data_IF_344444367460
#
_entry.id   IF_344444367460
#
_cell.length_a   1.000
_cell.length_b   1.000
_cell.length_c   1.000
_cell.angle_alpha   90.00
_cell.angle_beta   90.00
_cell.angle_gamma   90.00
#
_symmetry.space_group_name_H-M   'P 1'
#
loop_
_entity.id
_entity.type
_entity.pdbx_description
1 polymer ?
#
# COMPACT_ATOMS: atom_id res chain seq x y z
N UNK A 1 -30.66 -5.21 -28.90
CA UNK A 1 -29.99 -4.88 -27.44
C UNK A 1 -28.80 -5.09 -27.21
N UNK A 2 -28.01 -3.99 -27.75
CA UNK A 2 -26.52 -4.09 -27.45
C UNK A 2 -26.30 -3.97 -26.12
N UNK A 3 -25.34 -4.85 -25.79
CA UNK A 3 -24.48 -4.65 -24.62
C UNK A 3 -23.42 -3.86 -24.41
N UNK A 4 -23.79 -2.32 -24.94
CA UNK A 4 -22.85 -1.28 -24.92
C UNK A 4 -22.54 -0.77 -23.56
N UNK A 5 -21.80 -0.82 -22.91
CA UNK A 5 -21.41 -0.23 -22.04
C UNK A 5 -20.72 1.24 -21.73
N UNK A 6 -20.12 1.46 -22.88
CA UNK A 6 -19.50 2.43 -23.10
C UNK A 6 -21.27 3.65 -23.00
N UNK A 7 -22.11 3.50 -23.45
CA UNK A 7 -23.41 3.53 -23.46
C UNK A 7 -24.00 3.59 -22.29
N UNK A 8 -23.40 3.47 -21.04
CA UNK A 8 -23.90 4.32 -19.72
C UNK A 8 -23.08 5.32 -19.04
N UNK A 9 -21.66 4.91 -19.34
CA UNK A 9 -20.96 6.45 -18.94
C UNK A 9 -21.78 7.18 -19.96
N UNK A 10 -21.86 7.02 -21.51
CA UNK A 10 -22.37 7.76 -22.83
C UNK A 10 -23.92 8.28 -21.93
N UNK A 11 -24.78 7.67 -21.03
CA UNK A 11 -26.26 7.77 -21.04
C UNK A 11 -26.10 8.90 -19.68
N UNK A 12 -24.95 8.50 -18.69
CA UNK A 12 -24.78 9.38 -17.58
C UNK A 12 -24.40 11.22 -18.31
N UNK A 13 -23.18 10.89 -19.13
CA UNK A 13 -23.02 11.97 -19.84
C UNK A 13 -24.36 12.81 -20.48
N UNK A 14 -24.91 11.65 -21.35
CA UNK A 14 -25.93 12.08 -22.19
C UNK A 14 -27.10 12.90 -21.46
N UNK A 15 -27.55 11.92 -20.44
CA UNK A 15 -28.67 12.60 -19.43
C UNK A 15 -27.91 14.29 -18.92
N UNK A 16 -27.09 14.47 -18.55
CA UNK A 16 -26.57 15.66 -18.15
C UNK A 16 -26.53 16.72 -19.43
N UNK A 17 -26.33 15.76 -20.60
CA UNK A 17 -26.30 16.86 -21.68
C UNK A 17 -27.46 16.52 -22.65
N UNK A 18 -28.85 16.41 -22.05
CA UNK A 18 -30.45 16.42 -22.45
C UNK A 18 -30.76 17.36 -21.64
N UNK A 19 -30.69 18.20 -20.72
CA UNK A 19 -30.93 19.12 -19.89
C UNK A 19 -31.40 20.56 -20.86
N UNK A 20 -32.40 21.31 -20.92
CA UNK A 20 -32.46 22.00 -22.14
C UNK A 20 -31.77 23.51 -21.74
N UNK A 21 -30.77 23.55 -22.55
CA UNK A 21 -29.29 24.59 -22.28
C UNK A 21 -28.15 23.74 -22.33
N UNK A 22 -28.34 22.76 -22.79
CA UNK A 22 -27.13 21.75 -22.37
C UNK A 22 -25.45 22.10 -22.52
N UNK A 23 -24.49 21.79 -21.29
CA UNK A 23 -23.50 22.02 -22.07
C UNK A 23 -23.20 21.23 -22.65
N UNK A 24 -21.80 21.11 -23.23
CA UNK A 24 -21.06 20.03 -23.64
C UNK A 24 -20.67 19.75 -22.30
N UNK A 25 -20.65 18.06 -22.46
CA UNK A 25 -19.81 17.25 -21.42
C UNK A 25 -19.07 16.45 -22.07
N UNK A 26 -17.89 15.92 -20.95
CA UNK A 26 -16.44 15.52 -21.16
C UNK A 26 -15.80 14.73 -20.26
N UNK A 27 -15.94 13.51 -19.96
CA UNK A 27 -15.02 13.04 -18.92
C UNK A 27 -13.62 12.84 -19.43
N UNK A 28 -12.73 13.01 -18.41
CA UNK A 28 -11.24 12.95 -18.56
C UNK A 28 -10.85 12.21 -17.69
N UNK A 29 -10.64 11.07 -18.29
CA UNK A 29 -9.27 10.04 -17.29
C UNK A 29 -8.02 10.54 -16.87
N UNK A 30 -7.72 10.00 -15.41
CA UNK A 30 -6.54 10.47 -15.40
C UNK A 30 -5.63 8.81 -15.83
N UNK A 31 -4.40 9.21 -16.57
CA UNK A 31 -3.76 7.99 -16.86
C UNK A 31 -2.95 7.35 -15.67
N UNK A 32 -2.36 6.07 -16.02
CA UNK A 32 -1.98 5.22 -15.05
C UNK A 32 -0.37 5.87 -15.05
N UNK A 33 -0.31 6.85 -15.40
CA UNK A 33 1.28 7.37 -15.33
C UNK A 33 1.24 8.54 -14.16
N UNK A 34 -0.18 9.05 -13.86
CA UNK A 34 0.03 10.00 -13.37
C UNK A 34 0.22 11.75 -14.03
N UNK A 35 0.41 11.35 -15.15
CA UNK A 35 1.01 12.65 -15.87
C UNK A 35 0.37 13.22 -16.99
N UNK A 36 -0.87 12.53 -16.75
CA UNK A 36 -1.83 13.43 -18.04
C UNK A 36 -3.58 12.73 -17.81
N UNK A 37 -4.27 13.58 -18.63
CA UNK A 37 -5.57 13.40 -18.48
C UNK A 37 -6.14 12.67 -20.36
N UNK A 38 -6.70 11.72 -20.38
CA UNK A 38 -7.23 11.30 -21.34
C UNK A 38 -8.43 11.28 -21.62
N UNK A 39 -9.18 12.17 -22.24
CA UNK A 39 -10.36 12.53 -22.94
C UNK A 39 -10.96 11.37 -23.73
N UNK A 40 -11.99 10.50 -23.31
CA UNK A 40 -12.30 9.79 -24.17
C UNK A 40 -13.65 10.42 -24.80
N UNK A 41 -13.97 10.09 -26.39
CA UNK A 41 -15.07 10.71 -26.85
C UNK A 41 -15.66 9.38 -27.92
N UNK A 42 -16.84 9.24 -27.85
CA UNK A 42 -17.69 8.46 -28.97
C UNK A 42 -17.89 8.69 -29.71
N UNK A 43 -17.89 10.16 -30.39
CA UNK A 43 -17.72 10.98 -31.37
C UNK A 43 -16.76 12.14 -31.76
N UNK A 44 -16.02 12.56 -32.49
CA UNK A 44 -14.98 13.32 -32.87
C UNK A 44 -15.69 14.77 -33.01
N UNK A 45 -15.74 15.88 -32.11
CA UNK A 45 -16.48 17.06 -32.33
C UNK A 45 -15.34 17.44 -32.92
N UNK A 46 -14.07 16.96 -33.45
CA UNK A 46 -13.53 17.87 -34.60
C UNK A 46 -12.80 17.22 -35.39
N UNK A 47 -12.85 16.16 -36.49
CA UNK A 47 -11.96 15.66 -37.59
C UNK A 47 -10.58 15.42 -37.55
N UNK A 48 -9.75 16.20 -36.51
CA UNK A 48 -8.46 16.87 -36.70
C UNK A 48 -7.67 16.07 -35.47
N UNK A 49 -8.25 15.42 -34.40
CA UNK A 49 -7.36 15.12 -33.10
C UNK A 49 -6.71 13.99 -33.67
N UNK A 50 -4.88 14.21 -33.09
CA UNK A 50 -3.98 12.71 -33.00
C UNK A 50 -4.55 12.60 -31.75
N UNK A 51 -5.31 11.06 -32.10
CA UNK A 51 -5.83 10.23 -30.53
C UNK A 51 -5.68 9.05 -30.68
N UNK A 52 -5.71 7.76 -29.94
CA UNK A 52 -5.84 6.51 -30.11
C UNK A 52 -6.82 6.35 -30.38
N UNK A 53 -7.53 4.83 -31.53
CA UNK A 53 -8.45 5.19 -32.07
C UNK A 53 -8.67 3.37 -31.30
N UNK A 54 -10.10 3.05 -31.37
CA UNK A 54 -10.60 1.82 -30.85
C UNK A 54 -12.04 1.60 -31.14
N UNK A 55 -12.52 1.24 -32.70
CA UNK A 55 -14.37 1.12 -32.87
C UNK A 55 -14.38 2.86 -33.46
N UNK A 56 -15.45 3.38 -32.96
CA UNK A 56 -15.62 4.67 -33.12
C UNK A 56 -14.92 5.57 -31.89
N UNK A 57 -14.63 4.81 -30.63
CA UNK A 57 -14.07 5.58 -29.55
C UNK A 57 -12.47 6.03 -29.76
N UNK A 58 -12.66 7.23 -29.33
CA UNK A 58 -11.08 8.30 -29.75
C UNK A 58 -10.16 8.45 -28.64
N UNK A 59 -9.56 8.48 -27.81
CA UNK A 59 -8.56 8.78 -27.19
C UNK A 59 -7.63 9.62 -27.01
N UNK A 60 -7.68 11.04 -26.59
CA UNK A 60 -6.64 12.17 -26.63
C UNK A 60 -5.94 12.36 -25.48
N UNK A 61 -5.15 12.33 -25.29
CA UNK A 61 -3.78 12.32 -24.37
C UNK A 61 -3.56 14.06 -24.25
N UNK A 62 -3.97 14.90 -22.43
CA UNK A 62 -3.39 16.22 -22.41
C UNK A 62 -2.78 15.66 -21.17
N UNK A 63 -1.25 15.99 -21.60
CA UNK A 63 -0.38 16.11 -20.53
C UNK A 63 -0.72 16.95 -19.26
N UNK A 64 0.16 17.01 -18.36
CA UNK A 64 -0.03 17.89 -17.45
C UNK A 64 0.61 19.21 -17.18
N UNK A 65 0.88 20.16 -17.39
CA UNK A 65 1.95 21.20 -17.81
C UNK A 65 1.28 22.16 -16.49
N UNK A 66 0.62 22.19 -15.43
CA UNK A 66 0.41 22.75 -14.26
C UNK A 66 -0.68 23.59 -14.43
N UNK A 67 -0.93 23.64 -15.65
CA UNK A 67 -2.75 24.08 -15.61
C UNK A 67 -3.93 23.58 -14.36
N UNK A 68 -5.20 24.83 -14.75
CA UNK A 68 -6.33 24.31 -13.82
C UNK A 68 -6.87 22.76 -14.09
N UNK A 69 -6.69 22.35 -15.18
CA UNK A 69 -7.25 20.32 -14.77
C UNK A 69 -6.32 19.72 -14.15
N UNK A 70 -4.86 19.74 -14.35
CA UNK A 70 -4.21 19.75 -13.19
C UNK A 70 -4.63 19.95 -11.94
N UNK A 71 -4.44 21.24 -11.41
CA UNK A 71 -4.63 21.58 -10.34
C UNK A 71 -6.04 20.67 -9.76
N UNK A 72 -7.18 21.07 -10.27
CA UNK A 72 -8.70 19.75 -10.10
C UNK A 72 -8.51 18.65 -9.76
N UNK A 73 -7.49 18.09 -10.29
CA UNK A 73 -7.27 16.57 -10.10
C UNK A 73 -6.65 16.70 -8.69
N UNK A 74 -5.36 17.35 -8.86
CA UNK A 74 -4.94 17.04 -7.59
C UNK A 74 -4.89 17.85 -6.61
N UNK A 75 -5.38 19.18 -6.42
CA UNK A 75 -6.65 19.79 -5.24
C UNK A 75 -7.45 18.76 -4.89
N UNK A 76 -8.44 18.03 -5.81
CA UNK A 76 -9.65 17.38 -5.27
C UNK A 76 -10.61 18.36 -5.43
N UNK A 77 -10.72 19.58 -5.93
CA UNK A 77 -11.09 20.90 -6.07
C UNK A 77 -11.84 21.30 -7.02
N UNK A 78 -13.35 21.94 -7.32
CA UNK A 78 -14.04 22.56 -8.28
C UNK A 78 -13.14 23.72 -8.91
N UNK A 79 -12.67 23.62 -10.37
CA UNK A 79 -12.37 24.68 -10.95
C UNK A 79 -12.91 25.79 -11.90
N UNK A 80 -13.60 26.61 -11.87
CA UNK A 80 -14.03 27.59 -13.05
C UNK A 80 -13.04 28.01 -14.40
N UNK A 81 -13.47 28.10 -15.18
CA UNK A 81 -12.62 28.94 -16.07
C UNK A 81 -13.80 29.56 -16.76
N UNK A 82 -13.10 31.06 -16.66
CA UNK A 82 -14.02 32.10 -17.79
C UNK A 82 -13.40 32.30 -19.17
N UNK A 83 -14.11 31.61 -20.11
CA UNK A 83 -13.92 31.60 -21.75
C UNK A 83 -14.49 32.96 -22.44
N UNK A 84 -14.15 34.06 -23.38
CA UNK A 84 -14.56 34.42 -23.96
C UNK A 84 -16.46 34.75 -23.61
N UNK A 85 -17.47 33.42 -24.33
CA UNK A 85 -18.50 33.47 -24.84
C UNK A 85 -19.22 32.29 -23.49
N UNK A 86 -18.37 31.98 -22.52
CA UNK A 86 -18.22 30.48 -22.07
C UNK A 86 -17.65 30.15 -20.58
N UNK A 87 -18.15 29.42 -19.79
CA UNK A 87 -17.64 28.69 -18.36
C UNK A 87 -17.30 27.56 -18.60
N UNK A 88 -16.06 27.39 -18.56
CA UNK A 88 -15.67 25.48 -18.47
C UNK A 88 -15.73 25.17 -16.84
N UNK A 89 -16.29 24.24 -16.55
CA UNK A 89 -16.16 23.64 -15.03
C UNK A 89 -15.30 22.23 -15.24
N UNK A 90 -14.54 22.02 -14.24
CA UNK A 90 -13.56 21.11 -14.14
C UNK A 90 -13.85 20.28 -12.75
N UNK A 91 -14.60 19.63 -12.80
CA UNK A 91 -15.51 18.90 -11.34
C UNK A 91 -14.38 17.45 -11.36
N UNK A 92 -13.98 17.14 -10.06
CA UNK A 92 -13.00 16.23 -9.70
C UNK A 92 -14.10 15.07 -9.86
N UNK A 93 -13.97 13.72 -10.56
CA UNK A 93 -14.40 12.62 -10.77
C UNK A 93 -13.39 11.48 -9.57
N UNK A 94 -14.07 11.60 -8.06
CA UNK A 94 -13.32 11.11 -7.03
C UNK A 94 -13.99 10.00 -5.66
N UNK A 95 -13.49 8.99 -5.66
CA UNK A 95 -14.43 8.16 -4.56
C UNK A 95 -13.15 7.85 -4.03
N UNK A 96 -13.81 7.90 -2.19
CA UNK A 96 -12.38 7.66 -1.20
C UNK A 96 -11.01 8.20 -1.05
N UNK A 97 -11.08 9.20 -2.00
CA UNK A 97 -9.39 10.34 -1.88
C UNK A 97 -8.93 9.87 -3.28
N UNK A 98 -9.09 8.48 -4.04
CA UNK A 98 -8.87 8.32 -5.36
C UNK A 98 -9.62 9.13 -6.27
N UNK A 99 -8.81 9.82 -7.24
CA UNK A 99 -8.77 10.74 -8.18
C UNK A 99 -8.90 9.66 -9.65
N UNK A 100 -9.85 9.66 -9.89
CA UNK A 100 -10.48 8.69 -10.90
C UNK A 100 -10.39 9.71 -12.75
N UNK A 101 -10.15 11.07 -12.62
CA UNK A 101 -10.60 11.69 -13.53
C UNK A 101 -11.39 13.21 -13.61
N UNK A 102 -11.64 14.34 -14.50
CA UNK A 102 -12.50 15.29 -14.21
C UNK A 102 -13.78 15.07 -15.04
N UNK A 103 -14.73 15.48 -14.31
CA UNK A 103 -16.06 15.85 -15.56
C UNK A 103 -16.03 17.64 -16.16
N UNK A 104 -16.16 17.19 -17.57
CA UNK A 104 -15.49 18.95 -17.96
C UNK A 104 -16.95 19.05 -18.29
N UNK A 105 -17.38 20.25 -17.88
CA UNK A 105 -19.21 21.03 -18.33
C UNK A 105 -18.66 22.19 -18.89
N UNK A 106 -19.02 22.87 -19.92
CA UNK A 106 -19.27 24.28 -20.74
C UNK A 106 -20.30 24.62 -20.89
N UNK A 107 -20.36 25.26 -19.62
CA UNK A 107 -22.19 26.58 -19.16
C UNK A 107 -21.45 28.00 -20.23
N UNK A 108 -23.01 28.67 -20.90
CA UNK A 108 -23.52 29.75 -21.15
C UNK A 108 -23.07 30.82 -20.26
N UNK A 109 -23.77 30.56 -19.39
CA UNK A 109 -23.56 31.88 -18.20
C UNK A 109 -22.66 31.29 -16.64
N UNK A 110 -22.36 32.20 -16.30
CA UNK A 110 -21.38 32.02 -14.99
C UNK A 110 -22.33 31.39 -13.49
N UNK A 111 -21.51 29.99 -13.33
CA UNK A 111 -22.33 28.41 -12.46
C UNK A 111 -21.85 29.30 -11.10
N UNK A 112 -23.39 29.85 -11.06
CA UNK A 112 -23.59 30.02 -9.06
C UNK A 112 -23.40 29.04 -8.34
N UNK A 113 -22.99 29.09 -7.01
CA UNK A 113 -22.49 28.04 -6.26
C UNK A 113 -23.73 27.24 -5.88
N UNK A 114 -24.92 26.96 -6.27
CA UNK A 114 -26.11 26.12 -6.42
C UNK A 114 -25.63 25.45 -7.30
N UNK A 115 -25.57 25.64 -8.67
CA UNK A 115 -24.89 24.78 -9.71
C UNK A 115 -23.67 24.05 -9.32
N UNK A 116 -22.72 24.63 -9.29
CA UNK A 116 -21.54 24.12 -9.15
C UNK A 116 -21.79 23.09 -8.02
N UNK A 117 -22.59 22.81 -6.99
CA UNK A 117 -22.71 21.68 -5.90
C UNK A 117 -23.67 20.56 -6.38
N UNK A 118 -24.72 21.09 -7.57
CA UNK A 118 -25.06 19.92 -8.06
C UNK A 118 -23.90 19.02 -9.08
N UNK A 119 -23.37 19.48 -10.07
CA UNK A 119 -22.06 19.49 -11.01
C UNK A 119 -21.13 18.35 -10.26
N UNK A 120 -20.82 18.91 -8.76
CA UNK A 120 -19.93 18.43 -7.82
C UNK A 120 -20.24 16.87 -7.57
N UNK A 121 -21.94 16.77 -6.86
CA UNK A 121 -23.19 15.69 -6.69
C UNK A 121 -22.75 14.71 -7.98
N UNK A 122 -22.99 15.00 -8.94
CA UNK A 122 -23.07 14.26 -10.30
C UNK A 122 -21.50 13.81 -10.71
N UNK A 123 -20.22 14.64 -10.77
CA UNK A 123 -18.69 14.40 -10.90
C UNK A 123 -18.92 12.98 -9.53
N UNK A 124 -19.34 12.64 -8.25
CA UNK A 124 -19.41 11.95 -7.59
C UNK A 124 -19.95 10.60 -7.63
N UNK A 125 -21.07 10.63 -8.41
CA UNK A 125 -22.12 9.38 -8.62
C UNK A 125 -21.58 8.95 -10.07
N UNK A 126 -21.44 9.86 -10.61
CA UNK A 126 -20.28 9.44 -12.05
C UNK A 126 -18.89 8.43 -11.68
N UNK A 127 -18.28 9.00 -10.58
CA UNK A 127 -17.26 8.01 -10.04
C UNK A 127 -17.81 6.54 -9.84
N UNK A 128 -19.21 6.56 -8.93
CA UNK A 128 -19.37 5.06 -8.99
C UNK A 128 -20.15 4.31 -10.28
N UNK A 129 -20.57 4.52 -11.18
CA UNK A 129 -20.62 4.48 -12.54
C UNK A 129 -19.61 3.73 -13.03
N UNK A 130 -18.29 4.73 -13.30
CA UNK A 130 -17.15 4.32 -13.64
C UNK A 130 -16.72 3.01 -13.01
N UNK A 131 -16.82 3.14 -11.43
CA UNK A 131 -15.82 2.12 -10.84
C UNK A 131 -16.74 0.72 -11.00
N UNK A 132 -17.90 0.72 -11.30
CA UNK A 132 -19.34 -0.18 -11.19
C UNK A 132 -18.74 -0.92 -12.51
N UNK A 133 -18.57 0.03 -13.70
CA UNK A 133 -18.64 -0.27 -14.84
C UNK A 133 -16.72 -1.25 -15.64
N UNK A 134 -16.21 -0.77 -14.81
CA UNK A 134 -14.44 -0.97 -15.36
C UNK A 134 -14.57 -2.01 -15.89
N UNK A 135 -15.60 -3.31 -14.66
CA UNK A 135 -15.11 -4.70 -14.67
C UNK A 135 -15.98 -5.32 -16.12
N UNK A 136 -16.65 -4.78 -16.70
CA UNK A 136 -17.31 -5.12 -17.92
C UNK A 136 -16.97 -5.11 -19.16
N UNK A 137 -15.75 -3.46 -19.49
CA UNK A 137 -15.27 -2.79 -20.43
C UNK A 137 -14.03 -2.42 -20.14
N UNK A 138 -13.29 -2.63 -21.12
CA UNK A 138 -11.84 -2.45 -21.72
C UNK A 138 -11.93 -0.95 -21.79
N UNK A 139 -12.73 -0.19 -22.16
CA UNK A 139 -12.66 1.02 -22.46
C UNK A 139 -11.86 1.99 -21.87
N UNK A 140 -11.85 2.01 -20.77
CA UNK A 140 -11.19 2.52 -18.98
C UNK A 140 -9.99 2.41 -19.50
N UNK A 141 -9.96 1.32 -19.16
CA UNK A 141 -8.35 0.56 -19.22
C UNK A 141 -7.50 1.01 -20.35
N UNK A 142 -8.16 0.57 -21.68
CA UNK A 142 -7.52 1.30 -23.10
C UNK A 142 -6.81 2.78 -22.94
N UNK A 143 -8.17 3.51 -22.71
CA UNK A 143 -8.11 5.53 -22.34
C UNK A 143 -6.49 5.48 -21.58
N UNK A 144 -6.67 4.83 -19.82
CA UNK A 144 -5.97 5.07 -19.25
C UNK A 144 -4.20 4.68 -19.66
N UNK A 145 -4.34 3.94 -20.49
CA UNK A 145 -2.70 2.86 -21.30
C UNK A 145 -2.36 3.73 -21.83
N UNK A 146 -1.45 4.89 -21.91
CA UNK A 146 -0.61 6.01 -22.62
C UNK A 146 0.38 5.44 -22.93
N UNK A 147 0.81 4.14 -22.46
CA UNK A 147 2.30 3.36 -22.67
C UNK A 147 1.88 1.70 -22.57
N UNK A 148 2.26 1.34 -23.93
CA UNK A 148 1.90 -0.51 -23.47
C UNK A 148 2.70 -1.16 -22.65
N UNK A 149 1.69 -1.71 -22.13
CA UNK A 149 2.06 -3.05 -20.94
C UNK A 149 2.85 -4.00 -21.14
N UNK A 150 3.95 -4.90 -20.63
CA UNK A 150 4.37 -5.88 -20.83
C UNK A 150 3.43 -7.23 -20.39
N UNK A 151 3.54 -8.45 -20.76
CA UNK A 151 2.91 -9.56 -19.82
C UNK A 151 2.78 -9.39 -18.49
N UNK A 152 4.02 -9.45 -17.66
CA UNK A 152 4.09 -9.67 -16.59
C UNK A 152 3.31 -8.38 -15.74
N UNK A 153 3.72 -7.53 -16.54
CA UNK A 153 2.47 -5.96 -15.73
C UNK A 153 1.10 -5.94 -15.89
N UNK A 154 0.78 -6.63 -16.98
CA UNK A 154 -0.74 -6.89 -17.18
C UNK A 154 -1.18 -7.86 -15.67
N UNK A 155 0.01 -9.12 -15.43
CA UNK A 155 -0.48 -10.25 -14.53
C UNK A 155 -0.10 -9.22 -13.03
N UNK A 156 0.68 -8.71 -12.79
CA UNK A 156 0.80 -7.64 -11.86
C UNK A 156 -0.15 -6.67 -11.36
N UNK A 157 -0.83 -5.97 -12.34
CA UNK A 157 -1.68 -4.98 -12.57
C UNK A 157 -3.17 -5.54 -12.25
N UNK A 158 -3.59 -6.55 -12.46
CA UNK A 158 -4.76 -7.86 -11.93
C UNK A 158 -4.69 -8.08 -10.21
N UNK A 159 -3.59 -8.29 -9.91
CA UNK A 159 -3.19 -8.56 -8.33
C UNK A 159 -3.24 -7.12 -7.85
N UNK A 160 -3.14 -5.95 -8.09
CA UNK A 160 -3.07 -4.63 -7.56
C UNK A 160 -4.58 -4.49 -6.70
N UNK A 161 -4.53 -3.37 -5.49
CA UNK A 161 -5.79 -3.19 -5.48
C UNK A 161 -7.26 -2.66 -6.41
N UNK A 162 -8.33 -2.51 -5.87
CA UNK A 162 -8.89 -1.60 -7.27
C UNK A 162 -9.54 -0.34 -7.16
N UNK A 163 -8.37 0.43 -5.71
CA UNK A 163 -7.93 1.47 -6.07
C UNK A 163 -7.00 1.74 -5.06
N UNK A 164 -5.81 2.91 -5.52
CA UNK A 164 -4.75 3.38 -5.39
C UNK A 164 -4.47 4.15 -3.90
N UNK A 165 -5.50 4.46 -3.97
CA UNK A 165 -5.82 5.71 -2.74
C UNK A 165 -6.99 4.89 -1.65
N UNK A 166 -6.66 5.18 -0.82
CA UNK A 166 -8.24 4.93 0.37
C UNK A 166 -8.09 6.09 1.39
N UNK A 167 -8.77 7.00 1.46
CA UNK A 167 -8.75 8.00 2.51
C UNK A 167 -10.32 7.02 3.92
N UNK A 168 -9.90 7.59 4.80
CA UNK A 168 -10.61 6.99 5.78
C UNK A 168 -10.40 8.28 7.26
N UNK A 169 -11.52 7.79 8.13
CA UNK A 169 -11.41 9.24 9.18
C UNK A 169 -9.78 9.14 9.94
N UNK A 170 -9.48 7.89 9.80
CA UNK A 170 -8.32 7.61 10.85
C UNK A 170 -6.93 7.28 9.84
N UNK A 171 -7.32 7.75 8.89
CA UNK A 171 -6.02 6.84 7.49
C UNK A 171 -6.27 7.55 6.59
N UNK A 172 -5.17 7.69 5.90
CA UNK A 172 -5.19 8.27 4.89
C UNK A 172 -3.77 7.29 3.62
N UNK A 173 -4.28 6.42 3.04
CA UNK A 173 -2.96 5.16 2.66
C UNK A 173 -2.93 5.56 1.07
N UNK A 174 -2.10 5.84 0.66
CA UNK A 174 -2.00 6.04 -0.87
C UNK A 174 -0.91 5.46 -1.54
N UNK A 175 -0.85 4.00 -2.67
CA UNK A 175 -0.17 3.52 -3.17
C UNK A 175 0.59 3.67 -4.91
N UNK A 176 1.40 3.29 -4.91
CA UNK A 176 2.06 3.49 -6.45
C UNK A 176 2.78 2.94 -6.90
N UNK A 177 3.35 2.03 -7.87
CA UNK A 177 4.20 1.11 -8.92
C UNK A 177 4.95 2.19 -9.60
N UNK A 178 6.41 2.55 -9.91
CA UNK A 178 6.62 3.04 -10.92
C UNK A 178 8.20 2.15 -11.32
N UNK A 179 8.45 1.65 -12.71
CA UNK A 179 7.27 1.42 -13.76
C UNK A 179 5.96 0.95 -13.60
N UNK A 180 5.00 1.78 -13.97
CA UNK A 180 3.63 0.85 -13.78
C UNK A 180 3.57 -0.07 -15.20
N UNK A 181 4.33 -0.13 -15.60
CA UNK A 181 3.64 -0.63 -17.50
C UNK A 181 4.65 -2.08 -17.69
N UNK A 182 6.02 -1.95 -16.91
CA UNK A 182 6.76 -3.17 -17.27
C UNK A 182 7.22 -3.80 -15.65
N UNK A 183 6.99 -3.34 -14.70
CA UNK A 183 7.30 -4.17 -13.60
C UNK A 183 6.03 -5.31 -13.23
N UNK A 184 6.52 -6.52 -12.87
CA UNK A 184 5.92 -7.72 -12.92
C UNK A 184 5.60 -8.54 -11.19
N UNK A 185 6.64 -8.24 -10.29
CA UNK A 185 7.13 -8.71 -9.11
C UNK A 185 6.47 -8.25 -8.03
N UNK A 186 6.52 -6.72 -8.22
CA UNK A 186 6.22 -5.75 -6.65
C UNK A 186 4.78 -5.89 -6.99
N UNK A 187 4.17 -5.92 -5.42
CA UNK A 187 2.53 -5.67 -5.23
C UNK A 187 2.36 -4.96 -4.04
N UNK A 188 1.65 -4.23 -3.76
CA UNK A 188 0.89 -3.64 -2.56
C UNK A 188 -0.33 -4.20 -2.43
N UNK A 189 -0.99 -4.60 -1.34
CA UNK A 189 -2.47 -5.44 -1.15
C UNK A 189 -3.04 -4.60 0.73
N UNK A 190 -4.41 -4.02 0.07
CA UNK A 190 -4.68 -3.40 1.36
C UNK A 190 -6.20 -3.95 2.03
N UNK A 191 -6.94 -3.95 2.90
CA UNK A 191 -8.12 -4.33 3.21
C UNK A 191 -8.56 -3.43 4.57
N UNK A 192 -9.94 -2.64 4.62
CA UNK A 192 -10.10 -1.83 5.40
C UNK A 192 -11.11 -2.82 6.02
N UNK A 193 -10.93 -3.55 7.31
CA UNK A 193 -12.26 -3.73 8.63
C UNK A 193 -12.79 -2.28 9.19
N UNK A 194 -13.52 -2.96 9.89
CA UNK A 194 -14.19 -1.91 11.02
C UNK A 194 -13.52 -0.94 12.05
N UNK A 195 -12.18 -1.73 11.96
CA UNK A 195 -11.23 -1.11 13.64
C UNK A 195 -9.73 -1.40 13.04
N UNK A 196 -9.42 -2.24 11.90
CA UNK A 196 -8.33 -2.89 11.41
C UNK A 196 -7.89 -2.18 10.27
N UNK A 197 -6.97 -1.72 9.63
CA UNK A 197 -6.56 -1.98 8.66
C UNK A 197 -5.23 -2.79 8.27
N UNK A 198 -5.57 -3.71 7.09
CA UNK A 198 -4.23 -4.76 6.53
C UNK A 198 -3.84 -4.36 5.71
N UNK A 199 -2.66 -4.19 5.85
CA UNK A 199 -1.97 -3.58 3.98
C UNK A 199 -0.20 -4.47 4.52
N UNK A 200 -0.24 -4.62 2.85
CA UNK A 200 1.02 -5.62 2.43
C UNK A 200 1.50 -5.14 1.33
N UNK A 201 2.64 -4.96 1.32
CA UNK A 201 3.56 -4.98 0.41
C UNK A 201 4.52 -6.39 0.03
N UNK A 202 4.06 -6.69 -1.19
CA UNK A 202 5.34 -8.12 -1.67
C UNK A 202 6.29 -7.55 -2.54
N UNK A 203 7.40 -8.04 -2.60
CA UNK A 203 8.51 -8.20 -3.85
C UNK A 203 8.75 -9.39 -4.14
N UNK A 204 8.28 -9.69 -5.15
CA UNK A 204 8.51 -10.88 -6.14
C UNK A 204 10.05 -11.13 -6.93
N UNK A 205 10.92 -11.47 -6.12
CA UNK A 205 12.20 -12.16 -7.21
C UNK A 205 12.49 -12.38 -8.09
N UNK A 206 13.54 -12.48 -8.88
CA UNK A 206 13.22 -12.31 -10.32
C UNK A 206 12.64 -11.22 -11.23
N UNK A 207 12.34 -11.94 -12.54
CA UNK A 207 11.79 -10.93 -13.79
C UNK A 207 10.90 -11.38 -14.42
N UNK A 208 10.21 -10.66 -15.23
CA UNK A 208 9.10 -10.95 -15.96
C UNK A 208 7.96 -11.98 -15.66
N UNK A 209 7.30 -12.91 -16.29
CA UNK A 209 6.06 -13.57 -16.40
C UNK A 209 6.53 -14.50 -14.67
N UNK A 210 7.91 -15.16 -14.46
CA UNK A 210 7.86 -15.96 -13.42
C UNK A 210 7.77 -15.20 -12.17
N UNK A 211 8.11 -13.53 -12.10
CA UNK A 211 7.98 -13.01 -10.61
C UNK A 211 7.06 -12.67 -10.47
N UNK A 212 5.85 -12.20 -11.48
CA UNK A 212 4.65 -12.19 -11.40
C UNK A 212 3.61 -13.56 -10.89
N UNK A 213 3.91 -14.41 -11.23
CA UNK A 213 3.11 -15.78 -10.79
C UNK A 213 3.67 -16.45 -9.38
N UNK A 214 5.08 -15.58 -9.18
CA UNK A 214 4.89 -15.92 -7.47
C UNK A 214 4.15 -14.98 -7.25
N UNK A 215 4.50 -13.17 -7.63
CA UNK A 215 3.42 -12.44 -6.77
C UNK A 215 1.74 -12.66 -6.69
N UNK A 216 1.45 -13.40 -7.90
CA UNK A 216 0.17 -13.90 -7.54
C UNK A 216 0.04 -15.00 -6.47
N UNK A 217 1.04 -15.95 -6.33
CA UNK A 217 0.52 -16.75 -5.48
C UNK A 217 1.05 -16.35 -4.18
N UNK A 218 1.97 -15.25 -3.92
CA UNK A 218 2.27 -15.00 -2.61
C UNK A 218 0.46 -13.69 -2.51
N UNK A 219 0.64 -13.07 -3.36
CA UNK A 219 -0.87 -12.16 -2.91
C UNK A 219 -2.30 -13.26 -2.66
N UNK A 220 -2.12 -13.71 -3.34
CA UNK A 220 -3.46 -14.76 -3.46
C UNK A 220 -3.62 -15.77 -1.79
N UNK A 221 -2.27 -16.39 -1.51
CA UNK A 221 -2.37 -16.68 -0.12
C UNK A 221 -2.17 -15.55 1.06
N UNK A 222 -1.73 -14.82 0.61
CA UNK A 222 -2.12 -13.81 1.64
C UNK A 222 -3.75 -13.04 1.89
N UNK A 223 -4.08 -13.32 1.03
CA UNK A 223 -5.47 -12.75 0.83
C UNK A 223 -6.55 -13.96 1.40
N UNK A 224 -6.02 -15.44 1.08
CA UNK A 224 -6.69 -16.63 1.48
C UNK A 224 -6.50 -16.61 2.84
N UNK A 225 -5.40 -16.49 3.59
CA UNK A 225 -5.16 -16.45 4.94
C UNK A 225 -5.80 -15.28 5.72
N UNK A 226 -5.90 -13.80 5.35
CA UNK A 226 -6.63 -12.95 5.65
C UNK A 226 -8.05 -13.09 6.07
N UNK A 227 -8.67 -14.09 4.86
CA UNK A 227 -10.10 -13.94 4.77
C UNK A 227 -10.00 -15.45 5.81
N UNK A 228 -9.53 -16.39 5.93
CA UNK A 228 -9.80 -17.76 7.01
C UNK A 228 -9.55 -16.70 8.52
N UNK A 229 -8.61 -16.17 8.87
CA UNK A 229 -8.74 -15.87 10.04
C UNK A 229 -9.92 -14.61 10.23
N UNK A 230 -10.24 -14.49 9.78
CA UNK A 230 -11.21 -12.97 9.46
C UNK A 230 -12.69 -13.97 10.32
N UNK A 231 -12.66 -15.06 10.30
CA UNK A 231 -13.79 -15.94 11.09
C UNK A 231 -13.01 -16.94 12.45
N UNK A 232 -12.02 -16.50 12.78
CA UNK A 232 -11.46 -17.19 13.78
C UNK A 232 -10.90 -15.79 15.10
N UNK A 233 -12.14 -15.70 15.85
CA UNK A 233 -11.66 -15.20 17.12
C UNK A 233 -10.70 -15.30 18.16
N UNK A 234 -9.59 -15.43 17.91
CA UNK A 234 -8.76 -16.39 18.74
C UNK A 234 -7.13 -15.62 18.52
N UNK A 235 -6.77 -14.93 19.57
CA UNK A 235 -5.35 -14.34 19.94
C UNK A 235 -4.39 -15.02 19.23
N UNK A 236 -3.21 -13.88 18.94
CA UNK A 236 -2.24 -13.12 18.14
C UNK A 236 -1.37 -14.35 17.91
N UNK A 237 -1.26 -15.54 18.66
CA UNK A 237 0.12 -16.58 18.14
C UNK A 237 -0.09 -17.02 16.93
N UNK A 238 -1.06 -17.60 16.80
CA UNK A 238 -1.57 -18.55 15.56
C UNK A 238 -1.44 -17.68 14.43
N UNK A 239 -1.54 -16.34 14.11
CA UNK A 239 -1.44 -14.97 12.85
C UNK A 239 -0.52 -15.31 12.59
N UNK A 240 0.83 -15.37 13.00
CA UNK A 240 2.39 -15.41 12.54
C UNK A 240 2.40 -16.80 12.16
N UNK A 241 2.08 -17.82 12.79
CA UNK A 241 1.67 -19.25 11.86
C UNK A 241 1.42 -19.26 10.54
N UNK A 242 -0.23 -19.00 10.67
CA UNK A 242 -1.19 -18.92 9.65
C UNK A 242 -0.31 -17.72 8.50
N UNK A 243 0.21 -16.78 8.15
CA UNK A 243 1.00 -16.21 7.53
C UNK A 243 2.31 -16.77 7.42
N UNK A 244 3.19 -16.97 7.57
CA UNK A 244 4.08 -18.26 7.45
C UNK A 244 3.86 -19.43 6.58
N UNK A 245 3.43 -20.01 6.69
CA UNK A 245 2.47 -20.93 6.37
C UNK A 245 1.83 -20.41 4.75
N UNK A 246 1.60 -19.34 5.07
CA UNK A 246 0.72 -18.64 3.78
C UNK A 246 1.64 -18.47 2.60
N UNK A 247 3.35 -17.97 2.91
CA UNK A 247 4.23 -17.77 2.11
C UNK A 247 4.12 -19.08 1.39
N UNK A 248 4.10 -19.64 0.11
CA UNK A 248 4.45 -20.62 -0.70
C UNK A 248 5.62 -21.06 -0.84
N UNK A 249 6.34 -21.98 -1.00
CA UNK A 249 7.75 -22.03 -2.38
C UNK A 249 6.86 -21.72 -3.42
N UNK A 250 7.37 -21.08 -4.08
CA UNK A 250 7.02 -20.82 -5.09
C UNK A 250 7.94 -21.26 -6.54
N UNK A 251 7.62 -21.05 -7.85
CA UNK A 251 8.12 -22.41 -8.73
C UNK A 251 9.71 -22.19 -8.85
N UNK A 252 10.75 -21.88 -8.21
CA UNK A 252 12.07 -21.99 -8.47
C UNK A 252 12.69 -22.24 -6.48
N UNK A 253 11.53 -22.76 -5.60
CA UNK A 253 11.87 -22.81 -4.28
C UNK A 253 12.22 -21.23 -3.71
N UNK A 254 11.87 -20.03 -4.22
CA UNK A 254 11.98 -18.84 -3.72
C UNK A 254 10.72 -18.29 -3.10
N UNK A 255 11.44 -17.29 -1.68
CA UNK A 255 9.43 -16.79 -1.24
C UNK A 255 9.95 -15.28 -1.96
N UNK A 256 8.14 -15.06 -1.98
CA UNK A 256 8.44 -13.17 -1.95
C UNK A 256 8.87 -12.61 -0.65
N UNK A 257 9.73 -11.80 -0.94
CA UNK A 257 9.30 -10.88 0.31
C UNK A 257 8.34 -10.07 0.66
N UNK A 258 7.42 -10.30 1.84
CA UNK A 258 6.04 -9.64 1.98
C UNK A 258 6.26 -8.62 3.40
N UNK A 259 6.23 -7.62 3.20
CA UNK A 259 5.59 -6.86 4.46
C UNK A 259 4.49 -6.27 4.49
N UNK A 260 3.91 -7.15 5.56
CA UNK A 260 2.78 -6.98 6.35
C UNK A 260 2.15 -6.49 6.97
N UNK A 261 1.35 -5.31 7.31
CA UNK A 261 1.10 -4.56 8.34
C UNK A 261 -0.35 -4.33 8.73
N UNK A 262 -0.43 -4.67 9.91
CA UNK A 262 -1.79 -4.40 10.52
C UNK A 262 -2.19 -3.52 11.75
N UNK A 263 -2.69 -2.53 11.22
CA UNK A 263 -2.78 -1.23 12.38
C UNK A 263 -4.26 -1.23 12.92
N UNK A 264 -4.83 -0.86 13.90
CA UNK A 264 -6.12 -0.61 14.52
C UNK A 264 -5.49 1.00 14.53
N UNK A 265 -6.32 1.91 14.55
CA UNK A 265 -6.66 3.19 14.48
C UNK A 265 -5.21 4.05 14.63
N UNK A 266 -4.78 4.24 13.40
CA UNK A 266 -3.80 5.71 12.87
C UNK A 266 -3.71 6.15 11.56
N UNK A 267 -3.15 7.12 10.92
CA UNK A 267 -2.47 7.41 9.84
C UNK A 267 -0.87 6.68 10.00
N UNK A 268 -1.43 5.53 8.39
CA UNK A 268 0.17 4.89 7.94
C UNK A 268 0.77 5.43 7.04
N UNK A 269 1.59 5.89 6.97
CA UNK A 269 2.35 6.58 5.44
C UNK A 269 3.46 5.30 5.40
N UNK A 270 3.38 4.22 4.26
CA UNK A 270 4.24 3.75 3.89
C UNK A 270 5.11 3.91 2.63
N UNK A 271 6.07 4.75 2.24
CA UNK A 271 6.69 4.71 1.26
C UNK A 271 7.69 4.00 1.01
N UNK A 272 8.21 3.28 0.32
CA UNK A 272 9.27 2.28 -0.53
C UNK A 272 10.16 3.77 -1.48
N UNK A 273 10.49 4.80 -0.51
CA UNK A 273 11.71 5.38 -1.16
C UNK A 273 11.64 6.58 0.19
N UNK A 274 13.09 6.64 0.31
CA UNK A 274 13.87 7.76 1.14
C UNK A 274 12.70 9.45 1.02
N UNK A 275 11.78 9.29 1.82
CA UNK A 275 11.29 10.41 1.81
C UNK A 275 10.49 10.67 3.42
N UNK A 276 10.28 12.22 3.78
CA UNK A 276 10.04 11.82 5.17
C UNK A 276 8.41 12.25 5.67
N UNK A 277 8.08 11.52 6.98
CA UNK A 277 6.70 11.51 7.49
C UNK A 277 6.54 12.82 8.03
N UNK A 278 4.95 13.46 7.96
CA UNK A 278 4.44 14.60 8.61
C UNK A 278 3.56 14.04 9.29
N UNK A 279 3.00 15.07 10.13
CA UNK A 279 2.13 14.15 11.33
C UNK A 279 1.56 15.10 12.14
N UNK A 280 0.36 15.25 12.20
CA UNK A 280 -0.91 16.04 13.05
C UNK A 280 -1.22 15.32 14.76
N UNK A 281 -1.59 15.86 15.27
CA UNK A 281 -2.00 15.93 16.77
C UNK A 281 -2.66 14.88 17.20
N UNK A 282 -2.46 14.01 17.90
CA UNK A 282 -2.77 12.91 18.60
C UNK A 282 -4.35 12.72 19.45
N UNK A 283 -5.35 11.79 19.50
CA UNK A 283 -6.12 11.58 20.84
C UNK A 283 -5.96 10.51 21.11
N UNK A 284 -6.05 9.97 22.17
CA UNK A 284 -5.80 8.51 22.95
C UNK A 284 -6.45 7.71 22.46
N UNK A 285 -6.29 6.30 21.61
CA UNK A 285 -7.07 5.69 21.31
C UNK A 285 -5.27 4.54 21.42
N UNK A 286 -5.93 3.12 22.12
CA UNK A 286 -4.80 2.42 22.03
C UNK A 286 -4.64 1.76 21.06
N UNK A 287 -3.40 1.96 20.30
CA UNK A 287 -2.80 1.72 19.52
C UNK A 287 -1.97 0.28 19.26
N UNK A 288 -2.52 -0.32 18.33
CA UNK A 288 -1.88 -1.72 17.89
C UNK A 288 -1.68 -1.98 16.35
N UNK A 289 -0.20 -1.89 16.71
CA UNK A 289 0.96 -2.56 15.07
C UNK A 289 1.72 -3.70 15.00
N UNK A 290 1.16 -5.22 14.36
CA UNK A 290 1.96 -5.82 14.06
C UNK A 290 2.22 -5.45 12.33
N UNK A 291 3.42 -5.21 12.43
CA UNK A 291 4.66 -5.94 11.06
C UNK A 291 5.20 -7.33 11.06
N UNK A 292 5.02 -7.96 9.60
CA UNK A 292 5.88 -8.78 9.77
C UNK A 292 6.68 -9.12 8.06
N UNK A 293 7.74 -8.96 8.11
CA UNK A 293 8.20 -9.34 7.06
C UNK A 293 9.24 -10.33 6.90
N UNK A 294 9.65 -10.80 5.54
CA UNK A 294 10.70 -11.67 5.00
C UNK A 294 11.83 -11.25 4.66
N UNK A 295 12.72 -11.02 4.87
CA UNK A 295 14.09 -10.15 3.69
C UNK A 295 14.88 -11.58 4.03
N UNK A 296 15.81 -11.24 2.53
CA UNK A 296 17.14 -12.10 2.10
C UNK A 296 17.75 -12.10 3.53
N UNK A 297 18.70 -13.11 3.11
CA UNK A 297 19.96 -13.44 3.93
C UNK A 297 21.32 -12.43 3.49
N UNK A 298 21.02 -11.49 4.12
CA UNK A 298 21.75 -10.41 3.23
C UNK A 298 22.57 -9.10 4.38
N UNK A 299 23.35 -8.37 4.21
CA UNK A 299 24.06 -7.30 5.59
C UNK A 299 22.95 -6.12 5.28
N UNK A 300 21.92 -5.96 4.19
CA UNK A 300 21.21 -4.75 3.95
C UNK A 300 19.68 -5.42 4.94
N UNK A 301 19.30 -6.10 4.94
CA UNK A 301 18.33 -6.75 5.60
C UNK A 301 18.40 -6.14 6.92
N UNK A 302 19.48 -6.56 7.75
CA UNK A 302 19.68 -4.98 8.85
C UNK A 302 19.42 -4.28 9.07
N UNK A 303 20.02 -3.42 8.27
CA UNK A 303 19.23 -2.05 7.49
C UNK A 303 17.53 -1.78 6.95
N UNK A 304 17.09 -2.43 6.58
CA UNK A 304 15.84 -2.51 6.44
C UNK A 304 15.07 -2.76 7.65
N UNK A 305 14.72 -3.61 8.32
CA UNK A 305 14.69 -4.41 9.42
C UNK A 305 14.67 -2.88 10.67
N UNK A 306 15.68 -2.06 11.09
CA UNK A 306 16.12 -0.66 11.50
C UNK A 306 15.33 0.01 11.03
N UNK A 307 15.37 0.21 9.60
CA UNK A 307 14.59 1.74 9.54
C UNK A 307 13.29 1.26 9.59
N UNK A 308 12.23 -0.31 9.51
CA UNK A 308 10.92 -0.24 9.47
C UNK A 308 10.54 -0.05 11.09
N UNK A 309 11.26 -0.42 11.61
CA UNK A 309 10.97 -0.48 13.34
C UNK A 309 11.11 1.27 13.62
N UNK A 310 12.34 1.78 13.21
CA UNK A 310 12.49 3.45 13.41
C UNK A 310 10.82 3.94 12.89
N UNK A 311 10.51 3.31 11.73
CA UNK A 311 9.26 4.18 11.21
C UNK A 311 8.40 3.88 12.09
N UNK A 312 8.12 2.88 12.68
CA UNK A 312 6.76 2.28 13.59
C UNK A 312 6.89 2.67 14.72
N UNK A 313 8.48 2.97 15.29
CA UNK A 313 8.55 3.95 16.80
C UNK A 313 7.94 5.15 16.35
N UNK A 314 8.22 6.04 15.35
CA UNK A 314 7.74 7.12 14.96
C UNK A 314 6.35 7.31 15.64
N UNK A 315 5.17 6.25 15.07
CA UNK A 315 4.13 6.19 15.63
C UNK A 315 4.10 6.24 16.84
N UNK A 316 4.85 5.95 17.67
CA UNK A 316 4.13 5.94 19.52
C UNK A 316 5.29 6.66 20.07
N UNK A 317 4.47 6.83 21.39
CA UNK A 317 5.38 7.96 22.35
C UNK A 317 6.85 7.10 22.97
N UNK A 318 7.25 6.07 22.68
CA UNK A 318 8.44 5.71 22.47
C UNK A 318 9.73 6.67 22.90
N UNK A 319 10.13 6.65 24.52
CA UNK A 319 10.90 7.12 25.12
C UNK A 319 12.55 6.79 24.31
N UNK A 320 13.12 7.77 24.43
CA UNK A 320 14.36 7.98 23.41
C UNK A 320 15.27 6.89 23.94
N UNK A 321 15.78 6.51 25.11
CA UNK A 321 16.46 5.23 25.39
C UNK A 321 15.48 3.93 24.64
N UNK A 322 14.64 4.01 25.12
CA UNK A 322 13.82 2.92 24.58
C UNK A 322 13.96 2.41 22.76
N UNK A 323 13.84 3.77 22.66
CA UNK A 323 13.94 3.50 20.59
C UNK A 323 15.23 3.11 20.75
N UNK A 324 16.15 3.68 21.04
CA UNK A 324 18.42 3.23 20.92
C UNK A 324 18.75 2.05 21.59
N UNK A 325 17.42 1.35 22.69
CA UNK A 325 17.89 0.05 23.21
C UNK A 325 16.87 -0.82 21.87
N UNK A 326 16.08 -0.73 21.32
CA UNK A 326 15.21 -1.53 20.10
C UNK A 326 15.80 -1.67 18.62
N UNK A 327 16.66 0.03 18.67
CA UNK A 327 17.54 0.01 17.52
C UNK A 327 18.66 -1.33 17.33
N UNK A 328 19.00 -1.28 18.62
CA UNK A 328 20.35 -2.20 18.66
C UNK A 328 19.64 -3.88 18.71
N UNK A 329 18.76 -4.15 19.79
CA UNK A 329 18.15 -5.24 19.65
C UNK A 329 17.58 -5.99 18.23
N UNK A 330 17.27 -5.02 17.65
CA UNK A 330 16.63 -5.70 16.33
C UNK A 330 17.73 -5.79 15.43
N UNK A 331 19.03 -4.75 15.15
CA UNK A 331 20.17 -5.27 14.55
C UNK A 331 20.89 -6.24 14.90
N UNK A 332 21.17 -6.57 16.43
CA UNK A 332 21.85 -8.08 16.69
C UNK A 332 20.84 -9.37 16.50
N UNK A 333 19.50 -8.99 16.48
CA UNK A 333 18.93 -10.14 16.41
C UNK A 333 18.66 -10.76 14.82
N UNK A 334 18.66 -9.35 13.97
CA UNK A 334 18.99 -9.23 12.41
C UNK A 334 20.49 -10.34 12.10
N UNK A 335 21.65 -9.66 12.61
CA UNK A 335 22.59 -9.64 12.41
C UNK A 335 22.81 -11.22 12.71
N UNK A 336 22.80 -11.57 13.64
CA UNK A 336 22.97 -13.42 14.14
C UNK A 336 22.07 -14.56 13.05
N UNK A 337 20.80 -13.58 12.76
CA UNK A 337 19.99 -14.52 11.97
C UNK A 337 20.60 -14.40 10.38
N UNK A 338 21.16 -13.63 9.82
CA UNK A 338 21.47 -13.32 8.26
C UNK A 338 23.08 -14.56 8.61
N UNK A 339 23.51 -14.22 10.14
CA UNK A 339 24.86 -14.74 10.00
C UNK A 339 24.74 -16.31 10.04
N UNK A 340 23.83 -16.76 10.98
CA UNK A 340 23.68 -18.42 11.34
C UNK A 340 22.78 -18.87 9.94
N UNK A 341 21.13 -18.62 9.46
CA UNK A 341 20.70 -18.83 8.57
C UNK A 341 21.64 -19.96 7.56
N UNK A 342 20.53 -20.97 7.37
CA UNK A 342 20.95 -21.60 5.88
C UNK A 342 21.23 -21.27 4.37
N UNK A 343 21.83 -21.80 3.90
CA UNK A 343 21.76 -21.16 2.40
C UNK A 343 20.43 -21.60 1.70
N UNK A 344 20.46 -19.91 0.87
CA UNK A 344 18.93 -19.74 0.38
C UNK A 344 18.12 -19.61 0.99
N UNK A 345 18.18 -19.47 2.55
CA UNK A 345 16.95 -19.09 3.66
C UNK A 345 16.66 -17.67 3.73
N UNK A 346 15.55 -17.36 4.13
CA UNK A 346 14.90 -15.39 4.82
C UNK A 346 15.30 -15.79 5.79
N UNK A 347 15.26 -14.59 6.73
CA UNK A 347 15.23 -14.24 7.68
C UNK A 347 13.72 -13.06 7.76
N UNK A 348 12.71 -14.17 8.78
CA UNK A 348 11.50 -13.36 8.77
C UNK A 348 11.43 -12.92 10.32
N UNK A 349 11.05 -11.58 10.25
CA UNK A 349 11.08 -10.84 11.31
C UNK A 349 9.47 -10.51 11.63
N UNK A 350 8.81 -10.76 13.03
CA UNK A 350 7.83 -9.67 13.19
C UNK A 350 8.04 -8.40 14.79
N UNK A 351 7.26 -8.08 13.97
CA UNK A 351 7.62 -6.56 15.37
C UNK A 351 5.94 -6.51 15.90
N UNK A 352 5.72 -6.43 16.68
CA UNK A 352 4.08 -6.22 17.34
C UNK A 352 4.43 -5.08 18.30
N UNK A 353 3.53 -3.82 18.07
CA UNK A 353 3.35 -3.11 19.14
C UNK A 353 1.95 -2.71 19.64
N UNK A 354 2.21 -3.54 20.72
CA UNK A 354 0.85 -3.55 21.75
C UNK A 354 0.53 -2.31 22.91
N UNK A 355 0.05 -1.26 23.01
CA UNK A 355 0.22 -0.34 24.41
C UNK A 355 1.47 0.00 24.22
N UNK A 356 2.20 -0.17 25.64
CA UNK A 356 2.90 0.65 25.82
C UNK A 356 4.24 -0.74 25.69
N UNK A 357 4.10 -2.00 24.99
CA UNK A 357 5.28 -3.02 24.45
C UNK A 357 5.22 -2.98 23.32
N UNK A 358 6.48 -3.04 22.97
CA UNK A 358 7.10 -3.87 21.97
C UNK A 358 7.52 -5.08 21.83
N UNK A 359 6.97 -6.37 20.86
CA UNK A 359 7.69 -7.49 20.56
C UNK A 359 8.50 -7.52 19.34
N UNK A 360 9.41 -8.01 19.61
CA UNK A 360 10.26 -8.41 18.33
C UNK A 360 10.51 -9.64 18.23
N UNK A 361 10.47 -10.47 17.01
CA UNK A 361 10.59 -11.66 16.68
C UNK A 361 11.54 -12.26 15.38
N UNK A 362 12.45 -12.25 15.68
CA UNK A 362 13.19 -12.82 14.66
C UNK A 362 13.58 -14.51 14.34
N UNK A 363 13.27 -15.24 13.06
CA UNK A 363 13.48 -16.32 12.81
C UNK A 363 14.47 -16.71 11.54
N UNK A 364 14.44 -18.38 11.12
CA UNK A 364 15.44 -18.04 10.14
C UNK A 364 15.59 -19.52 10.19
N UNK A 365 16.03 -20.60 9.11
CA UNK A 365 15.41 -22.04 8.92
C UNK A 365 17.43 -22.25 9.77
N UNK A 366 17.74 -23.18 10.14
CA UNK A 366 18.73 -24.08 10.81
C UNK A 366 18.43 -24.54 12.16
N UNK A 367 19.09 -24.98 13.09
CA UNK A 367 19.54 -25.16 14.43
C UNK A 367 19.45 -24.63 15.09
N UNK A 368 18.17 -24.84 16.17
CA UNK A 368 17.80 -23.70 16.98
C UNK A 368 19.84 -23.44 18.28
N UNK A 369 20.44 -22.65 18.49
CA UNK A 369 21.59 -22.66 19.36
C UNK A 369 21.05 -23.29 20.65
N UNK A 370 21.81 -24.19 21.34
CA UNK A 370 22.04 -23.87 22.65
C UNK A 370 22.14 -22.57 23.52
N UNK A 371 20.85 -22.10 24.26
CA UNK A 371 20.09 -20.64 24.55
C UNK A 371 21.57 -20.06 25.39
N UNK A 372 22.50 -20.90 25.91
CA UNK A 372 24.06 -20.64 26.43
C UNK A 372 24.15 -19.32 25.90
N UNK A 373 24.23 -18.85 25.07
CA UNK A 373 24.50 -17.32 24.51
C UNK A 373 23.63 -16.15 24.91
N UNK A 374 23.01 -15.88 25.47
CA UNK A 374 21.68 -15.39 26.07
C UNK A 374 21.92 -15.06 27.47
N UNK A 375 22.73 -15.91 28.14
CA UNK A 375 23.47 -16.07 29.84
C UNK A 375 25.08 -15.92 29.67
N UNK A 376 25.51 -15.45 28.71
CA UNK A 376 26.60 -15.22 28.63
C UNK A 376 26.86 -14.13 28.83
N UNK A 377 28.20 -13.37 29.79
CA UNK A 377 28.96 -11.91 29.91
C UNK A 377 29.11 -11.31 28.73
N UNK A 378 28.52 -10.66 28.93
CA UNK A 378 29.26 -9.28 27.71
C UNK A 378 31.12 -9.54 27.88
N UNK A 379 31.22 -9.92 26.36
CA UNK A 379 32.76 -10.22 26.05
C UNK A 379 33.62 -8.76 26.35
N UNK A 380 34.79 -8.97 26.23
CA UNK A 380 35.36 -7.41 26.23
C UNK A 380 35.38 -6.34 25.48
N UNK A 381 34.78 -4.83 24.97
CA UNK A 381 34.43 -4.17 24.41
C UNK A 381 35.47 -4.23 23.07
N UNK A 382 36.23 -4.46 23.01
CA UNK A 382 36.85 -4.50 21.72
C UNK A 382 37.23 -6.18 21.40
N UNK A 383 36.48 -7.32 21.87
CA UNK A 383 36.41 -8.65 20.98
C UNK A 383 35.54 -8.12 19.62
N UNK A 384 35.82 -8.74 19.04
CA UNK A 384 35.52 -9.18 17.09
C UNK A 384 34.57 -10.01 17.68
N UNK A 385 33.30 -9.94 17.75
CA UNK A 385 32.30 -11.04 17.97
C UNK A 385 31.81 -11.18 18.86
N UNK A 386 30.67 -12.21 19.07
CA UNK A 386 30.23 -12.92 20.12
C UNK A 386 29.43 -11.91 20.90
N UNK A 387 29.41 -10.62 20.73
CA UNK A 387 28.65 -9.70 21.64
C UNK A 387 27.02 -9.66 21.18
N UNK A 388 26.63 -9.68 20.63
CA UNK A 388 25.48 -9.68 19.71
C UNK A 388 24.28 -10.38 21.32
N UNK A 389 24.26 -11.50 21.35
CA UNK A 389 23.36 -12.11 22.28
C UNK A 389 23.41 -11.68 23.74
N UNK A 390 24.49 -11.76 24.31
CA UNK A 390 24.67 -10.98 25.27
C UNK A 390 24.22 -9.33 25.42
N UNK A 391 24.12 -8.93 24.14
CA UNK A 391 23.67 -7.08 24.08
C UNK A 391 22.00 -7.39 24.44
N UNK A 392 21.58 -8.53 23.17
CA UNK A 392 20.01 -8.75 23.56
C UNK A 392 19.55 -8.98 24.98
N UNK A 393 20.42 -9.69 25.82
CA UNK A 393 19.74 -10.12 27.12
C UNK A 393 20.09 -8.99 27.69
N UNK A 394 21.34 -7.74 27.50
CA UNK A 394 21.20 -7.24 28.75
C UNK A 394 20.00 -5.65 28.29
N UNK A 395 19.60 -5.21 26.88
CA UNK A 395 18.83 -4.46 26.54
C UNK A 395 17.73 -4.61 26.54
N UNK A 396 17.06 -5.76 26.41
CA UNK A 396 15.88 -6.50 26.57
C UNK A 396 14.99 -6.72 27.43
N UNK A 397 13.87 -6.66 28.03
CA UNK A 397 13.22 -7.02 29.15
C UNK A 397 12.64 -8.71 29.23
N UNK A 398 12.84 -9.02 28.41
CA UNK A 398 12.77 -10.33 27.85
C UNK A 398 13.09 -10.89 26.66
N UNK A 399 14.26 -11.89 26.48
CA UNK A 399 14.69 -12.36 25.55
C UNK A 399 15.04 -13.71 25.39
N UNK A 400 14.54 -14.71 24.94
CA UNK A 400 14.34 -15.92 24.98
C UNK A 400 14.11 -16.89 23.07
N UNK A 401 14.54 -17.75 22.86
CA UNK A 401 14.51 -18.89 22.20
C UNK A 401 13.06 -19.82 21.89
N UNK A 402 12.32 -19.58 21.38
CA UNK A 402 10.74 -20.00 21.21
C UNK A 402 10.82 -21.30 20.80
N UNK A 403 10.55 -22.56 20.59
CA UNK A 403 9.70 -23.70 20.06
C UNK A 403 8.63 -23.02 18.71
N UNK A 404 9.96 -23.56 17.57
CA UNK A 404 9.01 -23.39 16.14
C UNK A 404 9.33 -24.46 15.26
N UNK A 405 8.22 -24.76 14.66
CA UNK A 405 8.52 -26.16 13.41
C UNK A 405 9.87 -26.32 13.73
N UNK A 406 10.28 -27.32 13.05
CA UNK A 406 11.22 -28.11 12.89
C UNK A 406 12.12 -27.39 11.85
N UNK A 407 13.49 -27.41 12.28
CA UNK A 407 14.25 -26.70 11.52
C UNK A 407 14.14 -25.11 11.19
N UNK A 408 13.58 -24.73 12.52
CA UNK A 408 13.56 -23.25 12.35
C UNK A 408 13.76 -22.82 13.83
N UNK A 409 14.77 -21.67 13.73
CA UNK A 409 15.29 -21.05 14.99
C UNK A 409 14.29 -20.10 15.15
N UNK A 410 13.83 -19.22 16.53
CA UNK A 410 13.09 -18.55 16.77
C UNK A 410 13.41 -17.56 17.96
N UNK A 411 14.09 -16.47 17.56
CA UNK A 411 14.88 -15.37 18.80
C UNK A 411 13.57 -14.53 18.81
N UNK A 412 12.46 -14.83 20.38
CA UNK A 412 11.57 -13.46 21.11
C UNK A 412 12.27 -12.50 21.72
N UNK A 413 11.65 -10.97 21.46
CA UNK A 413 12.67 -10.04 22.62
C UNK A 413 11.50 -9.34 22.82
N UNK A 414 10.88 -8.90 24.21
CA UNK A 414 10.23 -7.99 24.47
C UNK A 414 10.83 -6.76 25.51
N UNK A 415 10.07 -5.49 25.39
CA UNK A 415 10.82 -4.58 25.61
C UNK A 415 9.70 -3.44 25.57
N UNK A 416 9.72 -2.66 26.97
CA UNK A 416 8.48 -1.79 26.98
C UNK A 416 8.76 -0.44 26.41
N UNK A 417 8.03 0.28 25.99
CA UNK A 417 8.54 1.70 25.16
C UNK A 417 8.25 2.90 26.10
N UNK A 418 7.89 2.87 27.47
CA UNK A 418 8.04 3.44 28.33
C UNK A 418 8.94 2.97 29.59
N UNK A 419 9.55 4.30 30.51
CA UNK A 419 10.54 3.45 31.44
C UNK A 419 10.01 3.52 32.59
N UNK A 420 8.40 3.62 32.49
CA UNK A 420 7.66 3.28 33.58
C UNK A 420 7.40 1.65 33.88
N UNK A 421 7.94 0.70 34.56
CA UNK A 421 7.72 -0.46 34.70
C UNK A 421 6.19 -0.22 35.37
N UNK A 422 5.14 -0.82 35.24
CA UNK A 422 3.32 -0.92 35.77
C UNK A 422 4.41 -2.10 36.77
N UNK A 423 3.72 -1.32 38.18
CA UNK A 423 4.01 -2.08 39.58
C UNK A 423 3.60 -3.25 39.17
N UNK A 424 3.80 -4.60 39.90
CA UNK A 424 3.62 -5.79 40.04
C UNK A 424 2.18 -5.77 40.97
N UNK A 425 1.38 -6.23 40.03
CA UNK A 425 0.21 -6.41 40.55
C UNK A 425 0.15 -7.46 41.66
N UNK A 426 -0.24 -6.82 43.04
CA UNK A 426 -0.54 -7.82 44.43
C UNK A 426 -1.20 -8.45 44.66
#
# INVERSE_FOLDING_TARGET
MGWDLSGQVEAVTRELGLAPGAPTVAFLIADLSGRALVRLAHVPLDGTGEGRRHGDDVATVIPFDGGLAEQALRAQTVQVVAQPDRWTVLAPVTDRGEAIGLLEMILPDEPGPGVLREIARTAHVLAFVVIANRRYTDLFEWGQRTTPFTLSGEIQRRLLPGSFTCEGSAFTLSGWLEPAASIGGDTFDYSVARDVLHFSVTDAMGHGVASALTATLGVGSLRNSRRRAAGCCRRTSRRRAAYAEATPLTVSGQRPRVVLITTGASRLHVTQHSGAVTHGPRRNCAMRVTLTMSLPRQPSSVTRARQVLTTLLSLTDCAEDSRGHLAVLITEACANAVMHATVDSSVDIAILIEDDVCLIEVGNRGSTPNGAGLTADLPDPLTVGGRGLPLIAALADTAAFVPGPPDEVLLRITKHLSDVRPAPVR
#
